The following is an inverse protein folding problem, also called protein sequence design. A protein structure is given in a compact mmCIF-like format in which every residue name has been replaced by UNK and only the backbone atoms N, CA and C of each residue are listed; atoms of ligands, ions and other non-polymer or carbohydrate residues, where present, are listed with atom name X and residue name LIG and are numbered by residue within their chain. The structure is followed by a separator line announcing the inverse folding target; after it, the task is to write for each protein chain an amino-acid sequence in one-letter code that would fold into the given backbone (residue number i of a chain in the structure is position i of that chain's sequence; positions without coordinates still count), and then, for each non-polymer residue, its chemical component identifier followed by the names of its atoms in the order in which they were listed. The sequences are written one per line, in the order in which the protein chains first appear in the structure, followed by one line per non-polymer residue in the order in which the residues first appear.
data_IF_291366005693
#
_entry.id   IF_291366005693
#
_cell.length_a   1.000
_cell.length_b   1.000
_cell.length_c   1.000
_cell.angle_alpha   90.00
_cell.angle_beta   90.00
_cell.angle_gamma   90.00
#
_symmetry.space_group_name_H-M   'P 1'
#
loop_
_entity.id
_entity.type
_entity.pdbx_description
1 polymer ?
#
# COMPACT_ATOMS: atom_id res chain seq x y z
N UNK A 1 -27.60 -13.24 28.35
CA UNK A 1 -26.49 -12.90 27.48
C UNK A 1 -25.31 -13.72 27.38
N UNK A 2 -25.38 -14.49 28.37
CA UNK A 2 -24.05 -15.51 28.40
C UNK A 2 -23.91 -16.19 27.28
N UNK A 3 -24.80 -16.74 26.30
CA UNK A 3 -24.68 -17.84 24.44
C UNK A 3 -23.88 -16.56 23.63
N UNK A 4 -24.03 -14.72 24.02
CA UNK A 4 -23.21 -14.12 22.97
C UNK A 4 -21.92 -13.62 23.45
N UNK A 5 -21.56 -14.36 25.04
CA UNK A 5 -19.69 -13.86 25.11
C UNK A 5 -18.75 -14.66 24.61
N UNK A 6 -19.18 -15.94 23.84
CA UNK A 6 -18.42 -16.52 22.97
C UNK A 6 -18.09 -15.83 21.70
N UNK A 7 -19.36 -15.23 20.84
CA UNK A 7 -18.90 -14.54 19.77
C UNK A 7 -18.21 -13.08 20.27
N UNK A 8 -18.28 -12.34 21.26
CA UNK A 8 -17.60 -11.25 21.25
C UNK A 8 -16.29 -11.38 21.74
N UNK A 9 -15.99 -12.63 22.74
CA UNK A 9 -14.85 -12.88 22.67
C UNK A 9 -13.76 -13.21 21.14
N UNK A 10 -14.67 -13.77 20.13
CA UNK A 10 -14.57 -14.32 18.78
C UNK A 10 -14.10 -12.92 18.27
N UNK A 11 -15.19 -12.30 18.20
CA UNK A 11 -14.84 -10.66 17.63
C UNK A 11 -13.41 -9.63 17.96
N UNK A 12 -13.13 -10.47 19.60
CA UNK A 12 -11.99 -9.58 20.05
C UNK A 12 -10.94 -10.21 19.59
N UNK A 13 -10.82 -11.70 19.57
CA UNK A 13 -9.40 -12.56 19.56
C UNK A 13 -9.29 -14.07 18.08
N UNK A 14 -10.44 -13.30 17.30
CA UNK A 14 -9.87 -13.87 15.84
C UNK A 14 -7.99 -13.53 15.64
N UNK A 15 -8.12 -12.31 15.84
CA UNK A 15 -6.87 -11.68 15.32
C UNK A 15 -6.72 -11.43 14.09
N UNK A 16 -7.27 -11.87 13.04
CA UNK A 16 -7.47 -11.09 11.79
C UNK A 16 -8.12 -9.90 11.95
N UNK A 17 -9.07 -9.42 12.57
CA UNK A 17 -9.80 -8.23 12.14
C UNK A 17 -8.98 -6.87 12.12
N UNK A 18 -8.38 -6.74 13.15
CA UNK A 18 -7.26 -5.93 13.38
C UNK A 18 -6.22 -5.89 12.79
N UNK A 19 -5.66 -7.16 11.98
CA UNK A 19 -4.75 -7.15 11.21
C UNK A 19 -4.92 -7.21 10.07
N UNK A 20 -6.09 -7.37 9.26
CA UNK A 20 -6.97 -6.36 7.94
C UNK A 20 -6.87 -5.30 8.16
N UNK A 21 -7.24 -4.79 9.32
CA UNK A 21 -7.26 -2.97 9.62
C UNK A 21 -6.15 -2.79 9.43
N UNK A 22 -4.82 -2.95 10.44
CA UNK A 22 -3.57 -2.77 10.02
C UNK A 22 -3.48 -2.69 8.98
N UNK A 23 -3.26 -3.67 8.20
CA UNK A 23 -3.03 -3.78 6.70
C UNK A 23 -3.82 -2.87 5.77
N UNK A 24 -4.89 -2.57 5.77
CA UNK A 24 -5.65 -2.08 4.97
C UNK A 24 -5.09 -0.22 5.02
N UNK A 25 -4.83 0.23 6.05
CA UNK A 25 -4.62 1.50 6.42
C UNK A 25 -3.45 2.24 6.45
N UNK A 26 -2.72 1.18 7.24
CA UNK A 26 -0.76 1.35 6.66
C UNK A 26 -0.63 1.10 5.42
N UNK A 27 -1.21 -0.11 4.70
CA UNK A 27 -1.31 -0.01 3.27
C UNK A 27 -1.35 1.28 2.55
N UNK A 28 -2.59 1.90 2.33
CA UNK A 28 -3.16 2.34 2.07
C UNK A 28 -2.11 4.09 2.25
N UNK A 29 -1.47 4.10 3.48
CA UNK A 29 -0.75 5.46 3.81
C UNK A 29 0.44 5.08 3.17
N UNK A 30 1.14 3.96 3.65
CA UNK A 30 2.83 3.57 3.09
C UNK A 30 2.80 3.64 1.15
N UNK A 31 1.38 2.98 1.08
CA UNK A 31 1.30 3.11 -0.71
C UNK A 31 1.09 4.27 -1.76
N UNK A 32 0.60 5.38 -0.54
CA UNK A 32 0.41 6.91 -0.74
C UNK A 32 1.93 6.89 -1.05
N UNK A 33 3.10 7.34 0.61
CA UNK A 33 4.33 7.82 0.47
C UNK A 33 4.96 7.31 -0.35
N UNK A 34 5.45 6.23 -0.71
CA UNK A 34 6.12 5.19 -1.80
C UNK A 34 6.20 6.04 -3.28
N UNK A 35 4.67 5.88 -3.48
CA UNK A 35 4.26 6.66 -4.94
C UNK A 35 5.01 8.10 -4.95
N UNK A 36 4.51 8.67 -4.00
CA UNK A 36 4.76 10.22 -3.94
C UNK A 36 6.35 10.47 -3.87
N UNK A 37 7.10 9.59 -3.38
CA UNK A 37 8.90 9.81 -3.38
C UNK A 37 9.41 9.05 -4.52
N UNK A 38 8.42 8.06 -5.55
CA UNK A 38 8.68 7.51 -6.92
C UNK A 38 8.28 8.60 -7.99
N UNK A 39 7.07 9.10 -7.88
CA UNK A 39 6.86 10.04 -9.00
C UNK A 39 7.35 11.29 -8.72
N UNK A 40 8.05 11.90 -7.77
CA UNK A 40 8.39 13.07 -7.46
C UNK A 40 10.24 12.96 -8.18
N UNK A 41 10.68 12.13 -8.59
CA UNK A 41 11.98 11.64 -8.94
C UNK A 41 12.09 11.63 -10.71
N UNK A 42 11.16 11.37 -11.01
CA UNK A 42 10.85 10.52 -12.78
C UNK A 42 9.41 11.79 -13.29
N UNK A 43 8.93 13.10 -13.00
CA UNK A 43 8.17 13.34 -14.34
C UNK A 43 8.10 15.03 -13.81
N UNK A 44 7.69 15.61 -14.33
CA UNK A 44 7.37 16.97 -14.14
C UNK A 44 5.84 17.11 -13.09
N UNK A 45 5.75 18.41 -12.85
CA UNK A 45 4.80 18.56 -11.70
C UNK A 45 2.80 17.81 -12.70
N UNK A 46 2.85 17.97 -13.67
CA UNK A 46 1.86 17.57 -13.75
C UNK A 46 1.69 16.49 -14.46
N UNK A 47 2.69 15.52 -15.21
CA UNK A 47 3.01 13.91 -14.87
C UNK A 47 2.72 13.35 -13.76
N UNK A 48 3.16 14.18 -12.77
CA UNK A 48 3.43 13.62 -11.36
C UNK A 48 1.68 13.50 -10.88
N UNK A 49 0.97 14.95 -10.80
CA UNK A 49 -0.21 14.91 -10.13
C UNK A 49 -1.34 13.61 -11.46
N UNK A 50 -0.84 13.47 -12.24
CA UNK A 50 -1.79 12.78 -13.36
C UNK A 50 -1.30 11.24 -12.75
N UNK A 51 -0.38 11.07 -13.01
CA UNK A 51 -0.56 9.56 -12.12
C UNK A 51 -0.68 9.34 -10.89
N UNK A 52 -0.26 10.41 -10.05
CA UNK A 52 -1.06 9.60 -8.12
C UNK A 52 -2.85 10.12 -8.21
N UNK A 53 -3.68 10.50 -9.11
CA UNK A 53 -4.75 10.42 -9.68
C UNK A 53 -5.39 9.10 -9.99
N UNK A 54 -4.70 8.53 -10.82
CA UNK A 54 -4.90 7.37 -12.09
C UNK A 54 -4.07 6.18 -11.40
N UNK A 55 -3.33 6.31 -9.88
CA UNK A 55 -2.98 5.16 -9.42
C UNK A 55 -3.27 4.60 -8.30
N UNK A 56 -4.25 5.38 -7.80
CA UNK A 56 -4.86 5.41 -5.84
C UNK A 56 -4.84 3.89 -5.70
N UNK A 57 -5.40 2.78 -6.36
CA UNK A 57 -5.79 1.48 -6.31
C UNK A 57 -4.44 0.61 -6.43
N UNK A 58 -4.06 0.63 -7.12
CA UNK A 58 -2.68 -0.18 -7.90
C UNK A 58 -1.77 0.31 -6.10
N UNK A 59 -1.33 1.43 -6.39
CA UNK A 59 -0.23 2.27 -5.00
C UNK A 59 -0.98 1.54 -3.80
N UNK A 60 -2.31 1.41 -3.37
CA UNK A 60 -2.92 0.75 -2.26
C UNK A 60 -2.72 -0.63 -2.68
N UNK A 61 -2.80 -1.22 -3.01
CA UNK A 61 -2.39 -2.63 -3.25
C UNK A 61 -1.14 -2.70 -3.42
N UNK A 62 -0.12 -2.51 -3.99
CA UNK A 62 1.07 -2.11 -3.48
C UNK A 62 1.27 -2.01 -2.28
N UNK A 63 1.36 -1.09 -1.90
CA UNK A 63 1.28 -0.89 0.05
C UNK A 63 1.02 -1.34 0.97
N UNK A 64 -0.85 -2.39 1.13
CA UNK A 64 -0.89 -3.29 1.73
C UNK A 64 0.16 -4.63 1.18
N UNK A 65 0.08 -5.13 -0.05
CA UNK A 65 1.14 -6.27 0.12
C UNK A 65 2.44 -6.15 1.32
N UNK A 66 3.24 -4.40 0.93
CA UNK A 66 4.14 -4.57 1.72
C UNK A 66 4.06 -4.36 3.40
N UNK A 67 3.23 -4.15 3.54
CA UNK A 67 2.54 -3.90 5.00
C UNK A 67 2.30 -4.93 5.62
N UNK A 68 1.98 -6.15 4.99
CA UNK A 68 1.59 -7.06 4.91
C UNK A 68 3.09 -8.36 5.29
N UNK A 69 3.93 -7.84 4.84
CA UNK A 69 5.63 -8.65 4.97
C UNK A 69 5.81 -7.78 5.79
N UNK A 70 5.31 -6.44 6.38
CA UNK A 70 5.72 -6.18 7.82
C UNK A 70 5.26 -7.08 9.00
N UNK A 71 4.12 -8.06 8.88
CA UNK A 71 3.73 -8.64 10.05
C UNK A 71 4.74 -9.95 10.29
N UNK A 72 5.61 -9.92 9.47
CA UNK A 72 6.50 -11.33 8.98
C UNK A 72 8.01 -10.66 9.89
N UNK A 73 8.49 -11.71 10.85
CA UNK A 73 9.80 -10.84 11.33
C UNK A 73 10.78 -10.80 10.41
N UNK A 74 11.13 -11.90 9.34
CA UNK A 74 12.16 -11.71 8.71
C UNK A 74 11.69 -10.93 7.29
N UNK A 75 10.79 -11.17 7.03
CA UNK A 75 10.17 -10.54 5.64
C UNK A 75 10.13 -8.96 5.65
N UNK A 76 10.04 -8.53 6.64
CA UNK A 76 9.86 -7.11 6.88
C UNK A 76 11.36 -6.29 6.95
N UNK A 77 12.36 -6.82 7.17
CA UNK A 77 13.69 -6.44 6.65
C UNK A 77 13.76 -6.22 4.81
N UNK A 78 13.21 -7.18 4.38
CA UNK A 78 12.87 -6.62 2.88
C UNK A 78 12.04 -6.20 2.34
N UNK A 79 11.16 -5.68 3.15
CA UNK A 79 9.25 -5.39 3.06
C UNK A 79 9.84 -3.78 2.27
N UNK A 80 10.58 -2.83 2.89
CA UNK A 80 11.23 -1.42 2.55
C UNK A 80 11.46 -1.41 0.68
N UNK A 81 12.91 -2.16 0.37
CA UNK A 81 13.22 -2.44 -0.88
C UNK A 81 12.14 -3.10 -1.63
N UNK A 82 11.45 -4.20 -1.42
CA UNK A 82 10.77 -4.61 -2.14
C UNK A 82 9.72 -3.49 -2.63
N UNK A 83 8.70 -2.53 -1.51
CA UNK A 83 7.94 -1.98 -1.86
C UNK A 83 8.33 -0.67 -2.69
N UNK A 84 9.57 -0.43 -2.74
CA UNK A 84 10.24 0.94 -3.73
C UNK A 84 10.49 0.26 -4.87
N UNK A 85 10.63 -0.74 -4.88
CA UNK A 85 11.24 -1.64 -6.09
C UNK A 85 9.77 -1.65 -7.11
N UNK A 86 9.10 -2.47 -6.09
CA UNK A 86 7.57 -2.26 -7.14
C UNK A 86 6.92 -1.10 -7.60
N UNK A 87 6.82 -0.26 -6.36
CA UNK A 87 6.27 0.87 -6.71
C UNK A 87 6.93 1.52 -8.43
N UNK A 88 8.33 1.40 -8.13
CA UNK A 88 8.78 2.07 -9.23
C UNK A 88 8.85 1.19 -10.76
N UNK A 89 8.67 0.03 -10.50
CA UNK A 89 8.01 -1.26 -11.77
C UNK A 89 6.80 -0.78 -12.10
N UNK A 90 5.43 -0.33 -11.21
CA UNK A 90 4.15 -0.07 -11.54
C UNK A 90 4.28 1.02 -12.23
N UNK A 91 4.92 2.31 -11.48
CA UNK A 91 5.08 3.62 -12.27
C UNK A 91 5.92 3.19 -13.52
N UNK A 92 6.63 2.98 -13.78
CA UNK A 92 7.51 3.15 -15.15
C UNK A 92 6.42 2.17 -16.19
N UNK A 93 5.60 1.51 -16.02
CA UNK A 93 4.57 0.62 -16.40
C UNK A 93 3.39 1.24 -16.82
N UNK A 94 3.10 2.43 -15.79
CA UNK A 94 1.48 3.06 -15.26
C UNK A 94 1.77 4.30 -16.10
N UNK A 95 2.74 5.21 -16.03
CA UNK A 95 3.38 6.75 -16.30
C UNK A 95 2.24 7.03 -17.54
N UNK A 96 1.70 7.75 -17.50
CA UNK A 96 0.84 8.51 -18.74
C UNK A 96 2.31 8.73 -19.86
N UNK A 97 1.89 8.38 -21.02
CA UNK A 97 2.94 9.10 -22.24
C UNK A 97 2.63 10.52 -22.33
N UNK A 98 3.70 11.29 -22.26
CA UNK A 98 3.53 12.67 -22.45
C UNK A 98 2.62 13.12 -23.42
N UNK A 99 2.00 14.22 -23.54
CA UNK A 99 1.69 14.66 -24.98
C UNK A 99 2.61 15.69 -25.48
N UNK A 100 2.72 15.21 -27.02
CA UNK A 100 3.64 16.03 -27.73
C UNK A 100 3.28 16.90 -28.12
N UNK A 101 4.28 17.83 -26.99
CA UNK A 101 3.97 19.44 -27.04
C UNK A 101 4.42 20.27 -28.46
#
# INVERSE_FOLDING_TARGET
NLVALPFYVLLLVTGIGPLILFVLVNGAAFGRDLGEMVAARHGDRASRRAWLAGSRGGRMLIGSMVTALFLVPFANLIAPVLGVAMTTHFYMRTRPALPPG
#
